data_IF_200743068175
#
_entry.id   IF_200743068175
#
_cell.length_a   1.000
_cell.length_b   1.000
_cell.length_c   1.000
_cell.angle_alpha   90.00
_cell.angle_beta   90.00
_cell.angle_gamma   90.00
#
_symmetry.space_group_name_H-M   'P 1'
#
loop_
_entity.id
_entity.type
_entity.pdbx_description
1 polymer ?
#
# COMPACT_ATOMS: atom_id res chain seq x y z
N UNK A 1 -8.35 -14.97 20.75
CA UNK A 1 -7.00 -15.02 19.73
C UNK A 1 -7.25 -15.53 18.65
N UNK A 2 -7.01 -14.43 17.85
CA UNK A 2 -7.61 -15.16 16.57
C UNK A 2 -6.35 -15.55 15.63
N UNK A 3 -6.25 -16.31 14.83
CA UNK A 3 -5.67 -17.21 14.41
C UNK A 3 -4.48 -16.50 12.93
N UNK A 4 -3.42 -16.78 13.02
CA UNK A 4 -2.40 -16.24 12.30
C UNK A 4 -2.58 -17.23 10.91
N UNK A 5 -3.55 -17.18 10.35
CA UNK A 5 -3.33 -18.53 9.22
C UNK A 5 -3.54 -17.86 7.44
N UNK A 6 -1.93 -17.70 7.08
CA UNK A 6 -1.41 -17.95 5.93
C UNK A 6 -1.96 -16.54 4.59
N UNK A 7 -1.01 -16.13 4.52
CA UNK A 7 -0.76 -15.55 3.19
C UNK A 7 -2.26 -14.91 2.14
N UNK A 8 -2.44 -14.09 2.78
CA UNK A 8 -3.91 -13.46 2.05
C UNK A 8 -3.61 -12.31 2.08
N UNK A 9 -3.22 -11.37 0.93
CA UNK A 9 -3.30 -9.69 0.90
C UNK A 9 -4.76 -9.43 1.71
N UNK A 10 -4.29 -8.56 2.16
CA UNK A 10 -5.46 -7.56 2.88
C UNK A 10 -6.32 -7.22 2.05
N UNK A 11 -7.88 -7.12 1.70
CA UNK A 11 -8.48 -6.63 0.83
C UNK A 11 -8.63 -5.38 0.93
N UNK A 12 -8.56 -4.68 2.26
CA UNK A 12 -8.56 -3.28 1.95
C UNK A 12 -7.44 -2.85 1.09
N UNK A 13 -6.03 -2.78 1.74
CA UNK A 13 -5.01 -2.61 1.28
C UNK A 13 -5.23 -2.93 -0.26
N UNK A 14 -5.37 -4.34 -0.28
CA UNK A 14 -5.36 -4.57 -2.12
C UNK A 14 -6.30 -3.44 -3.07
N UNK A 15 -7.11 -2.98 -2.49
CA UNK A 15 -8.48 -2.25 -2.83
C UNK A 15 -7.78 -0.87 -3.16
N UNK A 16 -7.06 -0.46 -1.67
CA UNK A 16 -6.03 0.70 -1.88
C UNK A 16 -5.15 0.96 -2.57
N UNK A 17 -4.25 -0.14 -2.57
CA UNK A 17 -3.38 -0.11 -3.61
C UNK A 17 -4.35 -0.17 -5.56
N UNK A 18 -5.16 -0.78 -5.46
CA UNK A 18 -5.73 -1.00 -6.95
C UNK A 18 -6.09 0.22 -7.24
N UNK A 19 -6.81 1.12 -6.24
CA UNK A 19 -7.25 2.65 -6.81
C UNK A 19 -6.41 3.65 -6.81
N UNK A 20 -4.71 3.17 -6.23
CA UNK A 20 -3.85 4.03 -6.50
C UNK A 20 -3.96 4.81 -8.01
N UNK A 21 -3.60 6.07 -8.53
CA UNK A 21 -2.80 6.19 -9.92
C UNK A 21 -2.04 5.30 -10.74
N UNK A 22 -1.79 5.74 -11.72
CA UNK A 22 -0.86 4.78 -12.36
C UNK A 22 0.90 5.62 -11.92
N UNK A 23 0.63 6.80 -11.67
CA UNK A 23 1.58 7.68 -11.48
C UNK A 23 2.55 6.92 -10.13
N UNK A 24 1.61 6.65 -8.74
CA UNK A 24 2.18 6.27 -7.77
C UNK A 24 1.93 4.77 -7.83
N UNK A 25 1.14 3.83 -8.60
CA UNK A 25 1.98 2.30 -8.58
C UNK A 25 3.10 2.70 -9.54
N UNK A 26 3.01 3.47 -10.28
CA UNK A 26 4.95 3.49 -10.93
C UNK A 26 6.01 3.94 -9.67
N UNK A 27 5.88 4.65 -9.39
CA UNK A 27 6.33 5.26 -7.96
C UNK A 27 6.78 3.40 -6.89
N UNK A 28 5.61 2.96 -6.34
CA UNK A 28 5.67 1.45 -5.50
C UNK A 28 6.61 0.58 -6.20
N UNK A 29 6.90 0.16 -5.65
CA UNK A 29 8.04 -1.26 -5.66
C UNK A 29 7.28 -2.07 -5.85
N UNK A 30 7.07 -3.14 -6.46
CA UNK A 30 6.43 -4.74 -6.20
C UNK A 30 6.64 -5.06 -4.71
N UNK A 31 7.84 -5.19 -4.16
CA UNK A 31 8.01 -5.57 -2.44
C UNK A 31 7.52 -4.53 -2.12
N UNK A 32 7.04 -3.01 -2.39
CA UNK A 32 6.29 -2.47 -1.22
C UNK A 32 5.20 -2.80 -1.53
N UNK A 33 4.20 -2.74 -2.35
CA UNK A 33 3.08 -3.19 -2.84
C UNK A 33 2.53 -4.51 -2.02
N UNK A 34 4.05 -5.73 -2.20
CA UNK A 34 3.33 -7.02 -1.41
C UNK A 34 3.64 -6.92 0.32
N UNK A 35 4.53 -5.86 0.47
CA UNK A 35 4.69 -5.41 2.06
C UNK A 35 3.44 -4.95 2.61
N UNK A 36 2.68 -3.84 1.60
CA UNK A 36 1.68 -3.32 1.97
C UNK A 36 0.04 -4.22 1.76
N UNK A 37 0.44 -5.09 1.06
CA UNK A 37 -0.88 -6.04 0.75
C UNK A 37 -0.77 -7.22 2.00
N UNK A 38 0.22 -7.46 2.34
CA UNK A 38 0.37 -8.58 3.47
C UNK A 38 0.72 -8.24 4.97
N UNK A 39 0.22 -6.56 4.82
CA UNK A 39 0.50 -5.77 6.45
C UNK A 39 2.17 -6.44 7.29
N UNK A 40 2.99 -6.60 6.20
CA UNK A 40 4.78 -6.44 6.46
C UNK A 40 4.80 -4.87 6.88
N UNK A 41 6.00 -4.51 7.40
CA UNK A 41 6.35 -3.31 7.63
C UNK A 41 6.52 -2.53 6.36
N UNK A 42 5.93 -1.34 6.54
CA UNK A 42 5.90 -0.67 4.91
C UNK A 42 7.28 0.16 5.50
N UNK A 43 7.96 0.13 4.13
CA UNK A 43 9.21 0.89 4.39
C UNK A 43 8.46 2.38 3.94
N UNK A 44 9.41 3.53 5.08
CA UNK A 44 8.52 5.32 5.00
C UNK A 44 8.90 6.15 3.80
N UNK A 45 9.16 5.20 2.87
CA UNK A 45 9.68 5.57 1.33
C UNK A 45 8.16 5.25 0.81
N UNK A 46 7.12 4.22 0.84
CA UNK A 46 5.79 3.95 0.65
C UNK A 46 4.76 5.35 1.38
N UNK A 47 5.15 4.90 2.56
CA UNK A 47 3.91 6.21 3.09
C UNK A 47 4.16 7.12 2.83
N UNK A 48 5.48 7.67 2.61
CA UNK A 48 5.65 8.88 2.35
C UNK A 48 4.93 9.51 1.17
N UNK A 49 5.03 8.72 -0.20
CA UNK A 49 4.84 8.69 -1.53
C UNK A 49 3.27 8.58 -1.29
N UNK A 50 2.51 7.76 -0.76
CA UNK A 50 1.27 8.18 -0.58
C UNK A 50 0.58 8.84 0.22
N UNK A 51 1.20 9.44 1.51
CA UNK A 51 0.82 10.59 2.09
C UNK A 51 0.92 11.75 1.22
N UNK A 52 2.17 12.07 0.05
CA UNK A 52 2.04 13.22 -0.43
C UNK A 52 1.31 13.35 -1.93
N UNK A 53 0.80 11.93 -2.26
CA UNK A 53 -0.45 12.19 -2.77
C UNK A 53 -1.81 12.41 -2.57
N UNK A 54 -1.73 11.62 -1.39
CA UNK A 54 -3.24 12.36 -0.66
C UNK A 54 -3.06 13.64 -0.27
N UNK A 55 -2.54 14.31 -0.02
CA UNK A 55 -1.97 15.86 0.58
C UNK A 55 -2.46 16.55 -0.98
N UNK A 56 -1.53 16.21 -1.58
CA UNK A 56 -1.58 16.81 -3.25
C UNK A 56 -3.12 16.67 -4.20
N UNK A 57 -4.00 16.04 -3.19
CA UNK A 57 -5.75 15.68 -3.78
C UNK A 57 -6.37 16.89 -3.11
N UNK A 58 -5.97 17.48 -2.28
CA UNK A 58 -6.77 18.36 -1.22
C UNK A 58 -6.27 19.87 -1.59
N UNK A 59 -6.63 20.07 -2.98
CA UNK A 59 -6.53 21.67 -3.28
C UNK A 59 -7.28 22.22 -4.41
#
# INVERSE_FOLDING_TARGET
>A
MAEQTKNKPDPQRVAVLRSLPLELKQQITGEEAEAFMYNRELPESLLEKLKDYLDEKDL
#
